data_IF_165998310625
#
_entry.id   IF_165998310625
#
_cell.length_a   1.000
_cell.length_b   1.000
_cell.length_c   1.000
_cell.angle_alpha   90.00
_cell.angle_beta   90.00
_cell.angle_gamma   90.00
#
_symmetry.space_group_name_H-M   'P 1'
#
loop_
_entity.id
_entity.type
_entity.pdbx_description
1 polymer ?
#
# COMPACT_ATOMS: atom_id res chain seq x y z
N UNK A 1 3.41 -5.12 0.51
CA UNK A 1 2.80 -5.95 2.03
C UNK A 1 3.01 -4.75 3.19
N UNK A 2 4.15 -4.95 3.56
CA UNK A 2 4.67 -4.33 4.62
C UNK A 2 3.88 -3.05 5.05
N UNK A 3 3.83 -2.09 4.47
CA UNK A 3 2.95 -0.99 4.78
C UNK A 3 1.22 -0.88 4.39
N UNK A 4 0.44 -1.51 3.79
CA UNK A 4 -0.52 -2.22 3.70
C UNK A 4 -0.77 -2.61 5.25
N UNK A 5 0.19 -3.37 5.73
CA UNK A 5 -0.42 -4.45 6.78
C UNK A 5 -0.03 -3.14 8.02
N UNK A 6 0.76 -2.42 7.58
CA UNK A 6 1.57 -1.09 8.96
C UNK A 6 -0.39 -0.59 8.72
N UNK A 7 -0.97 -0.04 7.54
CA UNK A 7 -2.09 0.91 7.45
C UNK A 7 -3.20 0.68 8.44
N UNK A 8 -3.51 -0.86 8.23
CA UNK A 8 -4.48 -2.27 9.19
C UNK A 8 -4.23 -1.86 9.93
N UNK A 9 -3.23 -2.69 10.63
CA UNK A 9 -2.50 -2.54 12.23
C UNK A 9 -2.97 -1.01 13.26
N UNK A 10 -2.80 -0.01 12.33
CA UNK A 10 -2.85 1.13 12.82
C UNK A 10 -4.88 1.70 12.49
N UNK A 11 -5.38 1.37 12.08
CA UNK A 11 -6.53 1.46 11.57
C UNK A 11 -7.41 0.43 12.92
N UNK A 12 -6.89 -0.51 12.97
CA UNK A 12 -7.44 -1.79 14.13
C UNK A 12 -7.33 -0.62 15.37
N UNK A 13 -5.85 -0.55 16.13
CA UNK A 13 -5.26 -0.02 17.11
C UNK A 13 -5.92 1.50 17.02
N UNK A 14 -6.57 2.38 16.35
CA UNK A 14 -7.51 3.41 16.25
C UNK A 14 -8.99 2.85 16.56
N UNK A 15 -9.71 1.78 16.35
CA UNK A 15 -10.90 1.36 16.47
C UNK A 15 -11.62 1.68 15.29
N UNK A 16 -11.18 2.12 13.93
CA UNK A 16 -11.52 2.60 12.62
C UNK A 16 -12.43 1.28 12.03
N UNK A 17 -11.64 0.23 12.19
CA UNK A 17 -12.43 -1.11 11.23
C UNK A 17 -13.62 -1.70 11.77
N UNK A 18 -14.28 -1.97 11.25
CA UNK A 18 -15.57 -2.25 11.46
C UNK A 18 -15.95 -3.62 11.77
N UNK A 19 -14.81 -4.52 11.58
CA UNK A 19 -14.51 -5.49 12.64
C UNK A 19 -12.86 -5.77 13.20
N UNK A 20 -13.15 -5.97 14.25
CA UNK A 20 -11.52 -6.68 14.29
C UNK A 20 -10.98 -7.37 13.03
N UNK A 21 -9.51 -7.46 13.18
CA UNK A 21 -8.66 -8.31 12.30
C UNK A 21 -8.96 -9.49 13.15
N UNK A 22 -8.61 -10.66 12.08
CA UNK A 22 -9.42 -11.83 11.77
C UNK A 22 -7.57 -12.24 12.66
N UNK A 23 -7.65 -13.05 14.01
CA UNK A 23 -6.04 -13.30 14.67
C UNK A 23 -4.98 -13.79 13.24
N UNK A 24 -5.37 -14.76 12.26
CA UNK A 24 -4.52 -15.06 11.63
C UNK A 24 -3.81 -13.99 10.76
N UNK A 25 -5.10 -12.94 10.37
CA UNK A 25 -4.55 -11.92 9.57
C UNK A 25 -3.89 -11.16 10.01
N UNK A 26 -4.07 -10.74 11.45
CA UNK A 26 -3.47 -9.93 12.10
C UNK A 26 -2.14 -10.40 12.60
N UNK A 27 -1.17 -11.90 12.96
CA UNK A 27 -0.64 -12.77 12.83
C UNK A 27 0.77 -12.67 11.50
N UNK A 28 -0.18 -12.48 10.60
CA UNK A 28 0.38 -11.99 8.85
C UNK A 28 0.54 -10.71 8.92
N UNK A 29 0.11 -9.85 9.39
CA UNK A 29 0.27 -8.31 9.02
C UNK A 29 1.75 -7.92 10.27
N UNK A 30 2.05 -8.76 11.13
CA UNK A 30 2.29 -8.18 12.38
C UNK A 30 3.72 -8.74 11.74
N UNK A 31 3.46 -10.19 11.40
CA UNK A 31 5.10 -10.93 10.45
C UNK A 31 5.33 -10.39 9.43
N UNK A 32 5.13 -9.82 8.53
CA UNK A 32 4.73 -8.75 7.74
C UNK A 32 5.97 -7.13 7.86
N UNK A 33 5.20 -6.94 8.96
CA UNK A 33 5.78 -5.63 9.65
C UNK A 33 7.49 -6.39 9.96
N UNK A 34 8.06 -7.32 10.41
CA UNK A 34 9.24 -8.06 10.83
C UNK A 34 10.09 -8.32 9.96
N UNK A 35 8.89 -8.51 8.42
CA UNK A 35 10.30 -9.15 7.19
C UNK A 35 10.62 -7.60 6.87
N UNK A 36 11.94 -8.10 6.36
CA UNK A 36 12.67 -6.55 4.90
C UNK A 36 11.59 -6.75 4.42
N UNK A 37 11.79 -5.72 3.57
CA UNK A 37 10.87 -5.18 2.25
C UNK A 37 11.68 -5.63 1.03
N UNK A 38 10.84 -6.20 0.04
CA UNK A 38 11.20 -6.67 -0.68
C UNK A 38 12.22 -5.57 -1.53
N UNK A 39 13.59 -5.87 -2.58
CA UNK A 39 13.93 -5.53 -3.37
C UNK A 39 13.25 -4.59 -4.33
N UNK A 40 13.81 -3.09 -4.30
CA UNK A 40 12.89 -2.31 -5.32
C UNK A 40 13.72 -1.24 -6.53
N UNK A 41 13.31 -1.65 -7.55
CA UNK A 41 14.13 -0.95 -8.66
C UNK A 41 13.63 0.25 -8.92
N UNK A 42 12.40 0.93 -8.71
CA UNK A 42 11.56 2.11 -9.10
C UNK A 42 10.71 2.26 -8.32
N UNK A 43 10.80 3.63 -7.42
CA UNK A 43 9.31 4.19 -6.49
C UNK A 43 9.01 5.93 -7.24
N UNK A 44 7.90 5.56 -7.56
CA UNK A 44 6.50 6.73 -8.22
C UNK A 44 6.06 7.41 -7.31
N UNK A 45 6.94 8.91 -7.30
CA UNK A 45 5.61 9.05 -5.96
C UNK A 45 4.48 9.92 -6.76
N UNK A 46 3.17 9.32 -6.29
CA UNK A 46 2.23 9.63 -6.98
C UNK A 46 1.00 10.20 -5.74
N UNK A 47 1.84 10.70 -5.19
CA UNK A 47 0.95 11.81 -3.85
C UNK A 47 -0.67 12.54 -4.55
N UNK A 48 0.08 13.65 -5.47
CA UNK A 48 -0.96 14.26 -6.42
C UNK A 48 -1.86 13.06 -6.95
N UNK A 49 -1.75 11.96 -7.56
CA UNK A 49 -2.96 11.15 -8.27
C UNK A 49 -3.69 10.76 -6.86
N UNK A 50 -3.51 10.78 -5.52
CA UNK A 50 -4.51 9.98 -5.02
C UNK A 50 -5.63 10.39 -4.99
N UNK A 51 -6.42 11.35 -5.38
CA UNK A 51 -8.18 11.95 -5.73
C UNK A 51 -8.61 10.88 -6.69
N UNK A 52 -7.70 11.18 -7.70
CA UNK A 52 -7.80 10.15 -9.06
C UNK A 52 -7.97 8.74 -9.10
N UNK A 53 -6.82 8.30 -8.26
CA UNK A 53 -6.93 6.90 -7.91
C UNK A 53 -8.35 6.48 -7.10
N UNK A 54 -8.34 7.14 -6.06
CA UNK A 54 -9.70 6.53 -5.37
C UNK A 54 -10.62 6.63 -6.37
N UNK A 55 -10.85 7.91 -7.12
CA UNK A 55 -12.18 8.21 -7.91
C UNK A 55 -12.07 6.39 -9.10
N UNK A 56 -11.05 6.31 -9.56
CA UNK A 56 -10.90 4.98 -10.75
C UNK A 56 -11.28 3.72 -9.49
N UNK A 57 -10.86 3.73 -8.06
CA UNK A 57 -10.87 2.23 -7.42
C UNK A 57 -12.27 2.55 -7.13
N UNK A 58 -13.24 3.39 -7.34
CA UNK A 58 -14.82 3.49 -6.97
C UNK A 58 -15.45 3.35 -8.25
N UNK A 59 -14.60 3.15 -9.26
CA UNK A 59 -15.69 2.46 -10.50
C UNK A 59 -15.71 1.41 -10.19
N UNK A 60 -14.73 0.58 -9.84
CA UNK A 60 -14.86 -0.98 -9.75
C UNK A 60 -15.56 -1.28 -8.03
N UNK A 61 -17.10 -1.34 -8.14
CA UNK A 61 -17.77 -1.25 -7.45
C UNK A 61 -17.82 -2.69 -6.43
N UNK A 62 -17.46 -3.52 -7.53
CA UNK A 62 -17.95 -4.81 -6.82
C UNK A 62 -16.78 -5.25 -6.21
N UNK A 63 -15.81 -4.69 -6.10
CA UNK A 63 -14.76 -5.11 -5.25
C UNK A 63 -14.23 -4.26 -4.49
N UNK A 64 -14.55 -2.67 -4.95
CA UNK A 64 -13.73 -1.15 -4.64
C UNK A 64 -15.13 -0.42 -3.41
N UNK A 65 -16.26 -0.82 -3.50
CA UNK A 65 -17.64 0.06 -3.05
C UNK A 65 -17.51 0.51 -2.08
N UNK A 66 -18.39 0.75 -1.30
CA UNK A 66 -18.57 2.04 -0.13
C UNK A 66 -18.31 0.41 1.22
N UNK A 67 -18.55 -0.63 1.31
CA UNK A 67 -17.95 -1.67 2.13
C UNK A 67 -16.58 -2.14 2.12
N UNK A 68 -15.62 -1.48 1.18
CA UNK A 68 -14.67 -2.36 0.95
C UNK A 68 -13.52 -1.33 1.89
N UNK A 69 -12.52 -2.02 2.34
CA UNK A 69 -11.75 -1.63 3.52
C UNK A 69 -10.91 0.32 2.79
N UNK A 70 -10.76 -0.41 1.67
CA UNK A 70 -9.69 0.88 0.51
C UNK A 70 -10.49 1.63 0.68
N UNK A 71 -12.31 1.82 0.77
CA UNK A 71 -13.00 3.05 0.93
C UNK A 71 -12.64 3.87 2.19
N UNK A 72 -12.58 2.86 3.16
CA UNK A 72 -12.61 3.02 4.69
C UNK A 72 -11.55 3.59 5.24
N UNK A 73 -10.33 3.83 4.43
CA UNK A 73 -9.25 4.04 4.93
C UNK A 73 -9.40 6.11 5.20
N UNK A 74 -8.45 6.29 6.37
CA UNK A 74 -8.70 7.83 6.69
C UNK A 74 -8.25 8.70 5.60
N UNK A 75 -8.42 10.12 5.25
CA UNK A 75 -7.66 10.91 4.52
C UNK A 75 -6.22 10.99 5.05
N UNK A 76 -5.88 11.11 6.35
CA UNK A 76 -4.49 11.33 7.11
C UNK A 76 -3.49 10.27 6.92
N UNK A 77 -4.29 9.16 6.29
CA UNK A 77 -3.27 7.64 5.81
C UNK A 77 -3.56 7.49 4.55
N UNK A 78 -3.51 8.34 3.07
CA UNK A 78 -3.87 8.20 2.09
C UNK A 78 -2.47 8.17 1.51
N UNK A 79 -1.49 9.33 1.99
CA UNK A 79 -0.60 8.99 1.48
C UNK A 79 0.49 8.01 1.84
N UNK A 80 0.23 7.54 2.54
CA UNK A 80 1.25 6.03 3.19
C UNK A 80 0.75 5.02 2.53
N UNK A 81 -0.76 4.77 2.10
CA UNK A 81 -1.38 3.86 1.02
C UNK A 81 -1.65 4.03 -0.25
N UNK A 82 -1.27 5.17 -0.81
CA UNK A 82 -1.71 5.41 -2.03
C UNK A 82 -0.64 6.24 -2.62
N UNK A 83 0.35 6.65 -2.04
CA UNK A 83 1.28 7.88 -1.98
C UNK A 83 2.44 7.62 -3.11
N UNK A 84 2.70 6.22 -3.32
CA UNK A 84 3.57 5.49 -3.98
C UNK A 84 3.30 4.10 -4.64
N UNK A 85 4.40 4.43 -6.03
CA UNK A 85 4.07 2.75 -6.34
C UNK A 85 5.42 2.79 -6.55
N UNK A 86 5.50 1.19 -6.03
CA UNK A 86 6.92 0.51 -6.29
C UNK A 86 7.02 -0.64 -7.39
N UNK A 87 8.19 -0.37 -7.82
CA UNK A 87 8.25 -1.53 -9.11
C UNK A 87 9.63 -2.81 -8.72
N UNK A 88 9.57 -3.70 -9.44
CA UNK A 88 10.83 -4.38 -9.73
C UNK A 88 11.21 -4.54 -10.69
N UNK A 89 11.76 -4.09 -11.33
CA UNK A 89 12.46 -4.66 -13.08
C UNK A 89 12.95 -5.87 -13.23
N UNK A 90 12.15 -6.67 -13.57
CA UNK A 90 12.40 -8.01 -14.24
C UNK A 90 13.41 -7.64 -14.85
N UNK A 91 13.48 -7.17 -16.14
CA UNK A 91 14.51 -6.91 -17.26
C UNK A 91 14.87 -5.79 -17.91
N UNK A 92 15.93 -5.40 -18.14
CA UNK A 92 17.04 -6.06 -17.59
C UNK A 92 17.22 -6.14 -16.40
N UNK A 93 17.61 -6.84 -15.61
CA UNK A 93 18.19 -7.09 -13.98
C UNK A 93 18.22 -6.05 -13.31
N UNK A 94 17.46 -5.11 -12.15
CA UNK A 94 18.04 -3.90 -11.56
C UNK A 94 19.70 -4.43 -10.99
N UNK A 95 20.65 -3.16 -11.23
CA UNK A 95 22.19 -3.42 -10.77
C UNK A 95 21.62 -4.04 -8.80
N UNK A 96 22.06 -5.37 -8.58
CA UNK A 96 22.78 -5.00 -7.10
C UNK A 96 23.43 -4.20 -6.09
N UNK A 97 22.10 -4.03 -5.43
CA UNK A 97 22.71 -3.12 -4.81
C UNK A 97 22.26 -1.46 -4.95
N UNK A 98 21.79 -1.03 -5.99
CA UNK A 98 21.57 0.27 -6.68
C UNK A 98 20.38 0.64 -5.89
N UNK A 99 20.01 1.78 -5.20
CA UNK A 99 19.22 2.48 -5.10
C UNK A 99 17.95 2.97 -5.75
N UNK A 100 16.98 2.81 -5.13
CA UNK A 100 15.11 2.51 -6.03
C UNK A 100 15.81 4.33 -7.08
N UNK A 101 15.12 4.12 -8.46
CA UNK A 101 14.86 5.27 -9.06
C UNK A 101 13.64 6.05 -8.66
N UNK A 102 13.60 7.35 -8.77
CA UNK A 102 12.34 8.14 -8.48
C UNK A 102 11.72 8.27 -9.86
N UNK A 103 11.79 7.33 -10.70
CA UNK A 103 11.03 7.03 -11.86
C UNK A 103 11.43 5.92 -12.78
N UNK A 104 11.35 4.81 -14.02
CA UNK A 104 11.57 4.97 -14.98
C UNK A 104 12.22 5.85 -16.27
N UNK A 105 12.57 7.26 -16.14
CA UNK A 105 13.21 7.80 -16.82
C UNK A 105 14.88 8.55 -16.45
N UNK A 106 14.80 8.49 -15.15
CA UNK A 106 15.93 8.38 -14.53
C UNK A 106 17.17 8.12 -14.98
#
# INVERSE_FOLDING_TARGET
MKRFAGVFLEMEARGLLPEPLDPERKARFEKAMLDPDPPLSVVHDVSEYIPLKRLAAGMHRSQFGESSMFARVPPEMHGRFYGEERFYQARPPWPEGAEPAAGFDS
#
